data_IF_844767685238
#
_entry.id   IF_844767685238
#
_cell.length_a   1.000
_cell.length_b   1.000
_cell.length_c   1.000
_cell.angle_alpha   90.00
_cell.angle_beta   90.00
_cell.angle_gamma   90.00
#
_symmetry.space_group_name_H-M   'P 1'
#
loop_
_entity.id
_entity.type
_entity.pdbx_description
1 polymer ?
#
# COMPACT_ATOMS: atom_id res chain seq x y z
N UNK A 1 -2.85 16.42 24.14
CA UNK A 1 -3.11 17.34 22.90
C UNK A 1 -2.13 16.81 21.23
N UNK A 2 -1.18 16.41 21.51
CA UNK A 2 -0.23 15.76 20.30
C UNK A 2 -0.90 14.67 19.71
N UNK A 3 -1.79 13.72 20.25
CA UNK A 3 -2.78 13.06 20.10
C UNK A 3 -4.19 13.55 19.22
N UNK A 4 -4.60 14.75 19.38
CA UNK A 4 -5.82 15.53 18.70
C UNK A 4 -5.66 15.74 17.39
N UNK A 5 -4.37 16.89 17.56
CA UNK A 5 -3.69 17.21 16.24
C UNK A 5 -3.53 16.11 15.20
N UNK A 6 -2.66 14.96 15.46
CA UNK A 6 -2.45 14.25 14.30
C UNK A 6 -3.70 13.36 14.00
N UNK A 7 -4.76 12.53 15.11
CA UNK A 7 -5.83 12.59 14.69
C UNK A 7 -6.70 13.52 13.58
N UNK A 8 -6.89 14.96 13.70
CA UNK A 8 -7.47 15.72 12.91
C UNK A 8 -6.83 16.00 11.77
N UNK A 9 -5.22 15.72 11.29
CA UNK A 9 -4.91 15.53 10.33
C UNK A 9 -4.70 14.35 9.78
N UNK A 10 -4.78 13.46 10.59
CA UNK A 10 -5.43 12.26 9.24
C UNK A 10 -6.92 12.30 8.74
N UNK A 11 -7.74 12.47 10.08
CA UNK A 11 -9.36 12.80 9.21
C UNK A 11 -9.42 13.89 8.44
N UNK A 12 -8.12 15.38 8.52
CA UNK A 12 -8.46 16.30 7.31
C UNK A 12 -8.18 15.48 5.80
N UNK A 13 -6.65 14.82 5.91
CA UNK A 13 -6.29 14.08 4.66
C UNK A 13 -7.31 12.78 4.06
N UNK A 14 -7.99 12.55 4.81
CA UNK A 14 -8.25 11.29 4.79
C UNK A 14 -10.24 11.80 3.84
N UNK A 15 -10.65 13.10 4.24
CA UNK A 15 -11.69 13.59 3.77
C UNK A 15 -11.42 14.22 2.31
N UNK A 16 -9.84 14.82 2.07
CA UNK A 16 -9.51 15.07 0.93
C UNK A 16 -9.56 14.41 -0.32
N UNK A 17 -8.43 13.73 0.59
CA UNK A 17 -8.38 12.12 -0.60
C UNK A 17 -9.78 11.51 -0.95
N UNK A 18 -10.85 11.01 -0.22
CA UNK A 18 -12.40 10.47 -0.36
C UNK A 18 -13.15 11.69 -1.38
N UNK A 19 -13.07 12.64 -0.93
CA UNK A 19 -13.45 14.10 -1.74
C UNK A 19 -13.09 13.88 -3.29
N UNK A 20 -11.68 13.99 -3.57
CA UNK A 20 -10.90 13.83 -4.59
C UNK A 20 -11.10 12.21 -5.27
N UNK A 21 -11.64 11.22 -4.66
CA UNK A 21 -11.56 9.93 -5.37
C UNK A 21 -13.45 9.84 -5.71
N UNK A 22 -14.36 10.59 -5.39
CA UNK A 22 -15.86 10.88 -5.70
C UNK A 22 -15.56 11.78 -6.65
N UNK A 23 -14.98 12.51 -6.92
CA UNK A 23 -15.00 13.70 -8.17
C UNK A 23 -14.38 13.02 -9.42
N UNK A 24 -12.92 12.38 -9.03
CA UNK A 24 -12.51 11.54 -10.22
C UNK A 24 -13.30 10.22 -11.02
N UNK A 25 -13.99 9.65 -9.72
CA UNK A 25 -15.12 8.97 -10.48
C UNK A 25 -16.04 9.60 -11.09
N UNK A 26 -16.96 10.65 -10.79
CA UNK A 26 -18.01 11.57 -11.47
C UNK A 26 -17.29 11.73 -12.98
N UNK A 27 -15.71 12.23 -13.04
CA UNK A 27 -15.01 12.23 -14.03
C UNK A 27 -15.14 11.86 -14.96
N UNK A 28 -14.70 10.40 -14.59
CA UNK A 28 -13.85 9.01 -15.08
C UNK A 28 -15.74 8.67 -15.99
N UNK A 29 -16.78 9.02 -15.44
CA UNK A 29 -17.70 8.36 -15.57
C UNK A 29 -18.57 9.26 -16.63
N UNK A 30 -18.16 10.28 -16.48
CA UNK A 30 -18.58 11.35 -17.54
C UNK A 30 -17.91 11.66 -18.88
N UNK A 31 -16.44 11.20 -19.12
CA UNK A 31 -15.61 10.93 -19.95
C UNK A 31 -15.80 9.94 -21.02
N UNK A 32 -16.29 8.76 -20.08
CA UNK A 32 -15.95 7.06 -20.83
C UNK A 32 -17.58 6.57 -21.14
N UNK A 33 -18.29 6.86 -19.93
CA UNK A 33 -19.55 6.27 -19.46
C UNK A 33 -19.59 4.98 -19.28
N UNK A 34 -18.26 4.86 -18.07
CA UNK A 34 -17.96 3.61 -17.45
C UNK A 34 -18.18 3.95 -15.46
N UNK A 35 -19.04 3.04 -15.26
CA UNK A 35 -19.06 3.11 -14.01
C UNK A 35 -18.05 2.44 -13.17
N UNK A 36 -16.94 2.63 -13.19
CA UNK A 36 -16.00 2.62 -12.36
C UNK A 36 -16.01 1.73 -11.00
N UNK A 37 -16.50 2.69 -10.07
CA UNK A 37 -16.98 1.85 -8.90
C UNK A 37 -17.96 0.17 -8.82
N UNK A 38 -18.86 0.77 -9.86
CA UNK A 38 -19.62 -1.08 -10.15
C UNK A 38 -19.19 -1.62 -10.81
N UNK A 39 -18.17 -1.64 -11.17
CA UNK A 39 -16.88 -2.49 -11.70
C UNK A 39 -16.80 -3.87 -11.09
N UNK A 40 -17.22 -4.99 -11.31
CA UNK A 40 -16.98 -6.60 -10.41
C UNK A 40 -16.26 -7.08 -11.53
N UNK A 41 -14.90 -7.92 -11.27
CA UNK A 41 -14.04 -8.94 -11.76
C UNK A 41 -15.02 -10.25 -11.42
N UNK A 42 -15.86 -11.30 -12.77
CA UNK A 42 -16.14 -12.19 -12.47
C UNK A 42 -17.49 -12.50 -11.46
N UNK A 43 -18.13 -11.14 -11.34
CA UNK A 43 -19.38 -11.04 -10.29
C UNK A 43 -19.03 -11.58 -9.37
N UNK A 44 -18.19 -11.82 -8.46
CA UNK A 44 -17.68 -12.00 -6.78
C UNK A 44 -16.56 -10.80 -6.75
N UNK A 45 -15.99 -10.40 -7.40
CA UNK A 45 -15.04 -9.23 -6.41
C UNK A 45 -15.23 -7.81 -7.37
N UNK A 46 -15.35 -7.19 -6.04
CA UNK A 46 -15.64 -5.68 -6.32
C UNK A 46 -14.54 -4.94 -6.68
N UNK A 47 -13.80 -5.22 -7.68
CA UNK A 47 -12.87 -4.58 -8.22
C UNK A 47 -12.49 -2.58 -8.00
N UNK A 48 -13.71 -2.25 -8.52
CA UNK A 48 -13.85 -0.90 -8.85
C UNK A 48 -13.97 -0.41 -7.10
N UNK A 49 -14.75 -0.79 -6.13
CA UNK A 49 -14.85 -0.19 -4.61
C UNK A 49 -13.25 -0.76 -4.00
N UNK A 50 -13.00 -2.05 -4.39
CA UNK A 50 -11.47 -1.96 -3.41
C UNK A 50 -10.51 -0.89 -4.38
N UNK A 51 -10.45 -0.84 -5.44
CA UNK A 51 -9.47 0.36 -5.81
C UNK A 51 -9.99 1.92 -5.62
N UNK A 52 -11.10 2.32 -5.40
CA UNK A 52 -11.71 3.29 -4.77
C UNK A 52 -11.17 3.20 -3.29
N UNK A 53 -11.41 2.26 -2.39
CA UNK A 53 -11.14 2.24 -1.16
C UNK A 53 -9.63 2.76 -0.62
N UNK A 54 -8.59 1.56 -1.63
CA UNK A 54 -7.24 2.44 -1.46
C UNK A 54 -6.98 3.74 -2.12
N UNK A 55 -7.43 4.52 -2.57
CA UNK A 55 -7.57 5.84 -3.51
C UNK A 55 -8.15 6.82 -2.45
N UNK A 56 -8.97 6.31 -1.69
CA UNK A 56 -9.57 7.47 -0.92
C UNK A 56 -9.12 6.92 0.76
N UNK A 57 -8.49 5.88 0.78
CA UNK A 57 -6.91 5.82 1.95
C UNK A 57 -6.05 6.31 1.90
N UNK A 58 -5.65 6.87 0.66
CA UNK A 58 -4.37 7.26 0.15
C UNK A 58 -3.79 8.93 0.77
N UNK A 59 -4.93 9.13 1.79
CA UNK A 59 -4.46 10.74 2.06
C UNK A 59 -4.47 10.53 3.86
N UNK A 60 -4.48 8.86 4.19
CA UNK A 60 -3.81 8.84 5.36
C UNK A 60 -2.87 8.05 5.09
N UNK A 61 -2.23 7.64 4.22
CA UNK A 61 -1.12 7.20 3.64
C UNK A 61 0.12 8.34 3.90
N UNK A 62 -0.51 9.71 3.19
CA UNK A 62 0.30 10.67 3.27
C UNK A 62 0.51 11.59 4.24
N UNK A 63 -0.01 11.75 5.19
CA UNK A 63 -0.74 12.07 6.47
C UNK A 63 0.31 11.15 7.17
N UNK A 64 -0.03 9.91 7.47
CA UNK A 64 1.18 8.83 8.09
C UNK A 64 2.60 9.70 7.67
N UNK A 65 2.91 9.23 6.75
CA UNK A 65 3.90 9.96 6.00
C UNK A 65 4.51 11.25 6.19
N UNK A 66 4.04 12.21 6.56
CA UNK A 66 4.20 13.56 6.64
C UNK A 66 4.57 13.80 8.19
N UNK A 67 3.34 12.78 9.00
CA UNK A 67 3.67 13.41 10.29
C UNK A 67 4.53 12.53 11.08
N UNK A 68 5.06 11.43 10.22
CA UNK A 68 5.98 10.30 11.08
C UNK A 68 5.48 9.49 12.01
N UNK A 69 3.87 9.14 12.50
CA UNK A 69 3.55 8.79 12.96
C UNK A 69 2.23 7.57 12.62
N UNK A 70 2.33 6.31 13.26
CA UNK A 70 1.97 4.75 13.01
C UNK A 70 0.44 5.63 12.98
N UNK A 71 -0.36 4.50 11.78
CA UNK A 71 -1.69 4.82 12.13
C UNK A 71 -2.32 3.74 13.09
N UNK A 72 -2.71 3.95 14.12
CA UNK A 72 -3.95 3.58 15.15
C UNK A 72 -5.15 2.82 15.04
N UNK A 73 -5.14 2.28 16.50
CA UNK A 73 -6.96 1.78 16.11
C UNK A 73 -7.74 3.19 16.00
N UNK A 74 -7.41 3.72 16.51
CA UNK A 74 -8.30 5.38 15.69
C UNK A 74 -8.79 5.54 14.59
N UNK A 75 -7.42 5.79 13.63
CA UNK A 75 -7.55 6.08 12.61
C UNK A 75 -7.92 5.02 11.60
N UNK A 76 -7.71 3.85 12.21
CA UNK A 76 -8.29 2.44 11.30
C UNK A 76 -10.10 2.80 11.43
N UNK A 77 -10.35 3.17 12.46
CA UNK A 77 -11.82 3.72 12.51
C UNK A 77 -12.58 4.94 12.01
N UNK A 78 -11.95 6.18 11.90
CA UNK A 78 -11.86 7.24 10.93
C UNK A 78 -11.71 7.02 9.98
N UNK A 79 -10.83 5.69 8.98
CA UNK A 79 -10.68 4.81 8.01
C UNK A 79 -12.40 4.14 7.22
N UNK A 80 -12.75 3.25 8.12
CA UNK A 80 -14.02 2.94 8.33
C UNK A 80 -15.09 3.61 8.18
N UNK A 81 -15.27 4.56 9.21
CA UNK A 81 -16.14 5.92 8.73
C UNK A 81 -16.22 6.71 7.70
N UNK A 82 -15.13 6.82 7.27
CA UNK A 82 -14.55 7.63 5.90
C UNK A 82 -15.45 7.13 5.18
N UNK A 83 -15.06 5.61 4.68
CA UNK A 83 -15.09 4.59 3.39
C UNK A 83 -16.84 4.72 3.60
N UNK A 84 -17.55 4.28 4.97
CA UNK A 84 -18.94 4.65 4.40
C UNK A 84 -19.56 5.63 4.13
N UNK A 85 -18.69 6.92 4.70
CA UNK A 85 -19.58 8.45 4.27
C UNK A 85 -19.06 8.61 2.73
N UNK A 86 -17.86 7.57 2.08
CA UNK A 86 -17.50 8.27 0.57
C UNK A 86 -18.37 7.46 -0.27
N UNK A 87 -18.89 6.22 0.18
CA UNK A 87 -19.80 5.23 -1.02
C UNK A 87 -21.07 5.84 -0.96
N UNK A 88 -21.87 6.70 0.29
CA UNK A 88 -22.86 7.41 0.44
C UNK A 88 -22.70 8.25 -0.51
N UNK A 89 -21.57 9.29 -0.78
CA UNK A 89 -21.19 10.42 -1.17
C UNK A 89 -21.05 9.88 -2.86
N UNK A 90 -20.73 8.51 -3.11
CA UNK A 90 -20.66 8.26 -4.64
C UNK A 90 -22.18 8.38 -5.23
N UNK A 91 -22.80 7.07 -3.85
CA UNK A 91 -24.69 7.04 -4.32
C UNK A 91 -25.14 8.18 -5.12
N UNK A 92 -24.64 9.00 -3.94
CA UNK A 92 -25.30 10.95 -3.62
C UNK A 92 -25.24 11.94 -4.93
N UNK A 93 -23.90 11.65 -5.68
CA UNK A 93 -23.31 12.00 -6.89
C UNK A 93 -23.85 11.35 -7.92
N UNK A 94 -24.71 10.03 -7.92
CA UNK A 94 -25.11 9.13 -8.96
C UNK A 94 -26.31 10.00 -8.95
N UNK A 95 -27.33 9.93 -8.01
CA UNK A 95 -28.26 10.30 -7.65
C UNK A 95 -28.60 12.30 -7.99
N UNK A 96 -27.70 12.80 -7.79
CA UNK A 96 -27.64 14.22 -8.45
C UNK A 96 -27.01 14.35 -10.25
N UNK A 97 -26.18 13.23 -10.51
CA UNK A 97 -26.18 13.80 -11.88
C UNK A 97 -26.73 12.85 -13.12
N UNK A 98 -27.55 11.70 -12.38
CA UNK A 98 -28.41 11.39 -12.92
C UNK A 98 -29.83 11.66 -13.66
N UNK A 99 -29.96 11.83 -15.16
CA UNK A 99 -30.48 12.36 -15.90
C UNK A 99 -32.02 11.32 -16.13
N UNK A 100 -33.24 10.77 -16.18
CA UNK A 100 -34.37 10.33 -16.37
C UNK A 100 -34.94 10.90 -17.40
N UNK A 101 -35.02 10.93 -18.93
CA UNK A 101 -35.51 11.54 -19.95
C UNK A 101 -35.24 12.73 -20.15
N UNK A 102 -34.08 13.06 -19.88
CA UNK A 102 -33.54 14.44 -19.84
C UNK A 102 -33.68 15.41 -18.62
N UNK A 103 -34.57 14.64 -17.85
CA UNK A 103 -34.88 15.43 -16.46
C UNK A 103 -34.05 15.06 -15.01
N UNK A 104 -32.88 15.55 -14.33
CA UNK A 104 -32.90 15.14 -13.52
C UNK A 104 -33.76 14.17 -12.38
N UNK A 105 -32.84 13.24 -11.88
CA UNK A 105 -33.60 11.88 -11.52
C UNK A 105 -33.98 12.91 -9.77
N UNK A 106 -33.04 13.84 -9.17
CA UNK A 106 -33.53 14.36 -8.29
C UNK A 106 -34.79 15.88 -7.85
N UNK A 107 -35.29 15.96 -9.22
CA UNK A 107 -36.68 16.18 -9.16
C UNK A 107 -37.55 15.67 -9.33
N UNK A 108 -37.48 14.17 -9.71
CA UNK A 108 -38.13 13.09 -9.50
C UNK A 108 -38.66 11.77 -8.75
N UNK A 109 -37.78 12.43 -7.92
CA UNK A 109 -37.42 11.09 -6.67
C UNK A 109 -36.51 11.73 -5.63
N UNK A 110 -36.63 11.16 -4.31
CA UNK A 110 -35.61 11.13 -3.45
C UNK A 110 -34.43 10.04 -3.29
N UNK A 111 -33.76 10.71 -2.83
CA UNK A 111 -31.94 9.91 -2.77
C UNK A 111 -32.44 8.50 -2.27
N UNK A 112 -33.63 8.54 -1.38
CA UNK A 112 -34.03 7.08 -0.80
C UNK A 112 -34.70 6.40 -2.04
N UNK A 113 -35.32 7.01 -2.58
CA UNK A 113 -36.55 5.89 -3.58
C UNK A 113 -35.33 5.82 -5.26
N UNK A 114 -34.53 7.04 -4.96
CA UNK A 114 -33.46 6.49 -6.12
C UNK A 114 -32.42 5.43 -6.13
N UNK A 115 -31.83 5.25 -4.85
CA UNK A 115 -30.96 4.19 -4.32
C UNK A 115 -32.01 2.85 -3.96
N UNK A 116 -32.45 3.10 -3.69
CA UNK A 116 -33.57 1.58 -3.72
C UNK A 116 -33.93 0.96 -4.86
N UNK A 117 -34.31 1.80 -5.89
CA UNK A 117 -34.30 1.50 -7.47
C UNK A 117 -33.38 1.48 -8.11
N UNK A 118 -32.09 2.16 -7.89
CA UNK A 118 -30.72 1.64 -8.13
C UNK A 118 -30.37 0.32 -7.79
N UNK A 119 -30.61 0.00 -6.72
CA UNK A 119 -30.56 -1.59 -5.84
C UNK A 119 -31.41 -2.48 -6.48
N UNK A 120 -32.61 -2.43 -6.85
CA UNK A 120 -33.56 -3.39 -7.11
C UNK A 120 -33.30 -3.25 -9.07
N UNK A 121 -33.44 -2.18 -9.22
CA UNK A 121 -33.81 -2.23 -10.93
C UNK A 121 -32.59 -2.20 -11.65
N UNK A 122 -31.24 -2.50 -11.12
CA UNK A 122 -29.57 -2.79 -12.06
C UNK A 122 -29.85 -4.08 -12.51
N UNK A 123 -29.90 -4.21 -13.94
CA UNK A 123 -29.58 -5.16 -14.63
C UNK A 123 -28.35 -5.00 -15.17
N UNK A 124 -26.95 -6.31 -14.75
CA UNK A 124 -26.13 -6.50 -14.95
C UNK A 124 -26.12 -7.02 -15.88
N UNK A 125 -25.03 -6.97 -17.15
CA UNK A 125 -25.52 -7.17 -18.64
C UNK A 125 -25.73 -8.88 -18.79
N UNK A 126 -25.39 -9.76 -18.07
CA UNK A 126 -25.27 -11.26 -17.87
C UNK A 126 -26.73 -11.86 -17.27
N UNK A 127 -27.77 -10.93 -16.26
CA UNK A 127 -28.70 -12.05 -15.78
C UNK A 127 -29.98 -11.45 -16.56
N UNK A 128 -30.23 -10.56 -17.18
CA UNK A 128 -31.52 -10.12 -17.83
C UNK A 128 -32.69 -9.89 -16.99
N UNK A 129 -32.15 -9.80 -15.67
CA UNK A 129 -33.36 -9.92 -15.01
C UNK A 129 -33.27 -9.01 -13.62
N UNK A 130 -34.01 -7.81 -13.00
CA UNK A 130 -34.20 -7.46 -11.72
C UNK A 130 -33.13 -7.82 -11.08
N UNK A 131 -32.40 -7.63 -10.27
CA UNK A 131 -31.89 -8.53 -8.93
C UNK A 131 -32.88 -8.36 -7.74
N UNK A 132 -34.02 -7.45 -7.82
CA UNK A 132 -35.12 -7.58 -6.39
C UNK A 132 -33.85 -7.21 -5.67
N UNK A 133 -33.87 -8.39 -4.15
CA UNK A 133 -33.07 -8.36 -3.41
C UNK A 133 -31.46 -8.16 -3.28
N UNK A 134 -31.09 -8.98 -4.60
CA UNK A 134 -29.72 -8.97 -4.28
C UNK A 134 -28.87 -7.90 -4.91
N UNK A 135 -29.28 -6.64 -5.39
CA UNK A 135 -28.78 -5.56 -5.19
C UNK A 135 -28.30 -5.11 -3.79
N UNK A 136 -29.13 -5.37 -3.11
CA UNK A 136 -28.34 -4.44 -1.53
C UNK A 136 -27.10 -5.62 -1.21
N UNK A 137 -26.69 -6.90 -1.77
CA UNK A 137 -25.94 -7.54 -1.74
C UNK A 137 -24.64 -7.39 -2.16
N UNK A 138 -24.88 -6.65 -3.46
CA UNK A 138 -23.99 -6.15 -4.45
C UNK A 138 -23.73 -4.74 -4.03
N UNK A 139 -24.24 -3.99 -3.22
CA UNK A 139 -23.85 -2.79 -2.70
C UNK A 139 -23.07 -2.89 -1.39
N UNK A 140 -23.86 -4.13 -0.53
CA UNK A 140 -22.59 -4.60 0.67
C UNK A 140 -21.73 -5.09 0.00
N UNK A 141 -21.36 -6.02 -0.55
CA UNK A 141 -20.08 -6.28 -1.64
C UNK A 141 -19.30 -5.10 -2.30
N UNK A 142 -19.40 -4.14 -2.51
CA UNK A 142 -18.65 -3.02 -2.78
C UNK A 142 -18.61 -1.87 -1.40
N UNK A 143 -19.38 -2.28 -0.28
CA UNK A 143 -18.66 -1.58 0.92
C UNK A 143 -17.83 -2.46 1.49
N UNK A 144 -17.50 -3.40 1.40
CA UNK A 144 -16.72 -4.55 1.68
C UNK A 144 -15.32 -4.36 0.83
N UNK A 145 -15.92 -4.05 -0.53
CA UNK A 145 -14.65 -4.28 -1.68
C UNK A 145 -13.87 -2.76 -0.95
N UNK A 146 -14.51 -1.43 -0.38
CA UNK A 146 -13.95 -0.48 0.04
C UNK A 146 -13.29 -0.69 1.43
N UNK A 147 -13.51 -1.50 2.13
CA UNK A 147 -13.42 -1.75 3.55
C UNK A 147 -11.81 -2.35 3.15
N UNK A 148 -11.79 -3.35 2.42
CA UNK A 148 -10.82 -4.07 1.51
C UNK A 148 -8.96 -3.25 1.02
N UNK A 149 -10.11 -1.83 0.87
CA UNK A 149 -9.21 -1.21 -0.01
C UNK A 149 -8.24 -0.47 0.81
N UNK A 150 -9.08 0.02 1.51
CA UNK A 150 -9.22 0.98 2.79
C UNK A 150 -7.49 0.60 3.92
N UNK A 151 -8.48 -0.96 4.11
CA UNK A 151 -7.45 -1.64 5.11
C UNK A 151 -6.35 -2.22 4.26
N UNK A 152 -6.12 -2.48 3.22
CA UNK A 152 -4.42 -2.76 2.51
C UNK A 152 -3.89 -1.60 2.26
N UNK A 153 -4.42 -0.33 2.50
CA UNK A 153 -3.58 1.10 2.36
C UNK A 153 -3.10 0.84 4.55
N UNK A 154 -3.56 0.39 5.10
CA UNK A 154 -3.72 0.69 6.44
C UNK A 154 -2.73 -0.65 6.90
N UNK A 155 -3.01 -1.65 6.36
CA UNK A 155 -1.36 -2.87 6.64
C UNK A 155 -0.24 -2.65 5.44
N UNK A 156 -0.58 -1.95 4.65
CA UNK A 156 0.85 -1.32 4.36
C UNK A 156 1.38 -0.38 4.49
N UNK A 157 0.96 0.48 5.27
CA UNK A 157 1.33 1.84 6.52
C UNK A 157 2.00 0.90 7.92
N UNK A 158 1.54 -0.22 7.87
CA UNK A 158 1.66 -1.08 9.46
C UNK A 158 2.94 -2.17 9.29
N UNK A 159 3.02 -2.12 7.69
CA UNK A 159 4.51 -3.30 7.63
C UNK A 159 5.25 -2.43 7.40
N UNK A 160 5.44 -0.84 7.21
CA UNK A 160 6.36 0.05 6.75
C UNK A 160 7.75 0.06 8.08
N UNK A 161 8.74 -0.41 8.04
CA UNK A 161 10.15 -0.42 9.07
C UNK A 161 10.06 0.91 9.80
N UNK A 162 10.04 0.78 11.07
CA UNK A 162 10.19 1.40 11.90
C UNK A 162 11.37 1.43 13.03
N UNK A 163 11.75 2.78 13.53
CA UNK A 163 12.89 2.65 14.10
C UNK A 163 12.39 2.08 15.92
N UNK A 164 12.80 1.61 16.49
CA UNK A 164 12.89 0.83 17.73
C UNK A 164 12.44 2.00 18.97
N UNK A 165 13.58 2.97 18.80
CA UNK A 165 13.40 4.41 19.35
C UNK A 165 12.32 5.42 19.16
N UNK A 166 12.56 5.99 18.06
CA UNK A 166 11.80 7.17 17.78
C UNK A 166 10.19 6.93 16.96
N UNK A 167 10.25 5.53 16.81
CA UNK A 167 8.65 5.23 16.08
C UNK A 167 8.45 5.74 14.62
N UNK A 168 9.34 6.20 14.33
CA UNK A 168 8.91 7.09 12.83
C UNK A 168 9.59 6.38 12.15
N UNK A 169 8.71 6.29 10.55
CA UNK A 169 9.10 5.46 9.92
C UNK A 169 10.29 5.74 9.06
N UNK A 170 11.18 4.33 8.82
CA UNK A 170 12.68 5.06 8.48
C UNK A 170 12.41 5.11 6.86
N UNK A 171 13.73 6.01 6.27
CA UNK A 171 13.64 6.25 5.28
C UNK A 171 14.79 5.41 4.36
N UNK A 172 14.58 4.78 3.07
CA UNK A 172 15.63 3.87 2.70
C UNK A 172 16.57 5.25 1.98
N UNK A 173 17.95 4.45 2.73
CA UNK A 173 19.39 5.51 2.29
C UNK A 173 20.12 4.93 1.44
N UNK A 174 20.31 3.40 0.81
CA UNK A 174 21.01 2.79 -0.12
C UNK A 174 19.95 1.30 0.11
N UNK A 175 19.71 0.86 -1.47
CA UNK A 175 19.61 -0.16 -1.50
C UNK A 175 20.96 -1.25 -2.54
N UNK A 176 21.80 -2.44 -1.78
CA UNK A 176 22.74 -2.51 -2.34
C UNK A 176 21.61 -4.22 -2.90
N UNK A 177 22.05 -4.85 -4.05
CA UNK A 177 21.21 -6.78 -4.81
C UNK A 177 22.25 -7.26 -5.11
N UNK A 178 23.21 -7.92 -4.58
CA UNK A 178 23.59 -9.03 -4.96
C UNK A 178 23.08 -10.43 -4.77
N UNK A 179 23.61 -11.45 -6.48
CA UNK A 179 23.14 -12.58 -6.78
C UNK A 179 24.16 -13.42 -6.67
N UNK A 180 24.34 -14.60 -6.19
CA UNK A 180 25.02 -15.67 -6.19
C UNK A 180 24.43 -16.88 -6.81
N UNK A 181 24.96 -17.49 -7.83
CA UNK A 181 25.44 -18.68 -8.22
C UNK A 181 24.94 -19.88 -7.73
N UNK A 182 25.62 -20.14 -6.49
CA UNK A 182 25.45 -21.53 -5.47
C UNK A 182 25.31 -20.60 -4.24
N UNK A 183 24.94 -21.88 -3.83
CA UNK A 183 24.70 -21.76 -2.27
C UNK A 183 25.89 -21.83 -1.06
N UNK A 184 26.75 -21.89 -2.08
CA UNK A 184 28.32 -22.45 -1.15
C UNK A 184 29.03 -20.28 -0.72
N UNK A 185 29.09 -19.77 -2.55
CA UNK A 185 29.38 -18.07 -2.84
C UNK A 185 28.66 -17.71 -1.75
N UNK A 186 26.96 -17.68 -1.40
CA UNK A 186 26.04 -17.29 -0.75
C UNK A 186 26.68 -17.20 0.42
N UNK A 187 26.80 -18.56 0.99
CA UNK A 187 26.81 -18.58 2.18
C UNK A 187 28.29 -17.93 2.93
N UNK A 188 29.08 -18.05 2.17
CA UNK A 188 30.35 -17.58 2.26
C UNK A 188 30.40 -16.42 2.28
N UNK A 189 29.47 -14.81 1.49
CA UNK A 189 29.45 -14.09 1.52
C UNK A 189 28.37 -13.73 2.62
N UNK A 190 27.38 -14.37 3.18
CA UNK A 190 26.62 -13.87 3.86
C UNK A 190 26.38 -14.15 5.33
N UNK A 191 27.58 -15.18 5.67
CA UNK A 191 27.82 -15.62 7.23
C UNK A 191 29.05 -14.60 7.66
N UNK A 192 29.94 -14.16 6.64
CA UNK A 192 31.41 -13.94 6.72
C UNK A 192 30.81 -12.27 6.88
N UNK A 193 29.85 -11.73 6.16
CA UNK A 193 29.89 -10.48 6.15
C UNK A 193 30.02 -9.28 7.51
N UNK A 194 29.74 -9.38 8.79
CA UNK A 194 29.53 -9.16 9.75
C UNK A 194 30.82 -9.84 10.77
N UNK A 195 31.61 -10.77 10.47
CA UNK A 195 32.67 -10.86 10.99
C UNK A 195 33.55 -10.04 11.25
N UNK A 196 33.63 -8.64 10.89
CA UNK A 196 34.38 -7.23 10.99
C UNK A 196 33.76 -6.26 11.46
N UNK A 197 34.31 -4.99 12.26
CA UNK A 197 33.31 -4.26 12.81
C UNK A 197 32.74 -3.42 11.75
N UNK A 198 31.71 -3.24 12.08
CA UNK A 198 30.84 -2.03 10.80
C UNK A 198 32.05 -1.04 10.47
N UNK A 199 32.48 -0.52 11.51
CA UNK A 199 33.43 0.27 11.51
C UNK A 199 34.82 0.64 10.55
N UNK A 200 35.09 -0.69 10.06
CA UNK A 200 36.16 -1.39 9.39
C UNK A 200 36.53 -1.13 8.09
N UNK A 201 37.60 -0.76 7.51
CA UNK A 201 38.07 -1.26 5.87
C UNK A 201 37.24 -2.16 5.27
N UNK A 202 38.00 -3.33 6.25
CA UNK A 202 37.58 -4.38 6.13
C UNK A 202 36.14 -4.82 5.64
N UNK A 203 35.22 -4.75 6.86
CA UNK A 203 34.00 -4.22 6.70
C UNK A 203 33.21 -3.59 5.30
N UNK A 204 33.72 -1.83 4.95
CA UNK A 204 33.41 -1.42 4.13
C UNK A 204 33.78 -1.79 2.90
N UNK A 205 35.22 -2.78 2.25
CA UNK A 205 35.75 -3.29 1.40
C UNK A 205 35.29 -4.47 1.15
N UNK A 206 34.44 -5.29 2.43
CA UNK A 206 33.81 -7.01 1.80
C UNK A 206 32.43 -6.28 1.29
N UNK A 207 31.76 -5.67 1.89
CA UNK A 207 30.54 -4.88 1.13
C UNK A 207 29.97 -4.43 0.17
N UNK A 208 31.84 -3.41 -0.61
CA UNK A 208 31.47 -2.72 -1.38
C UNK A 208 31.62 -3.94 -2.63
N UNK A 209 32.16 -4.53 -3.03
CA UNK A 209 32.44 -5.71 -4.12
C UNK A 209 30.67 -5.85 -3.68
N UNK A 210 30.43 -5.97 -5.53
CA UNK A 210 29.17 -6.42 -5.74
C UNK A 210 29.05 -7.92 -6.63
N UNK A 211 28.33 -8.72 -6.24
CA UNK A 211 28.65 -10.01 -6.48
C UNK A 211 27.43 -9.79 -7.83
N UNK A 212 27.42 -9.71 -8.82
CA UNK A 212 26.75 -9.89 -10.19
C UNK A 212 27.28 -10.83 -11.08
N UNK A 213 26.72 -12.21 -10.81
CA UNK A 213 27.02 -13.35 -11.95
C UNK A 213 27.02 -12.70 -13.63
N UNK A 214 27.82 -12.71 -14.29
CA UNK A 214 27.98 -12.17 -15.97
C UNK A 214 27.00 -13.64 -16.61
N UNK A 215 26.63 -14.92 -15.84
CA UNK A 215 26.32 -16.22 -16.20
C UNK A 215 24.90 -15.68 -15.86
N UNK A 216 23.80 -17.16 -16.56
CA UNK A 216 22.44 -16.69 -16.31
C UNK A 216 21.85 -17.67 -15.06
N UNK A 217 21.21 -17.39 -14.03
CA UNK A 217 20.90 -17.81 -13.33
C UNK A 217 20.31 -19.30 -13.53
N UNK A 218 20.79 -20.01 -12.49
CA UNK A 218 20.35 -21.18 -12.13
C UNK A 218 19.52 -21.54 -11.07
N UNK A 219 18.85 -22.83 -11.32
CA UNK A 219 18.30 -23.54 -10.00
C UNK A 219 19.18 -23.92 -8.83
N UNK A 220 18.89 -23.05 -7.57
CA UNK A 220 19.75 -22.85 -6.41
C UNK A 220 20.76 -21.73 -6.60
N UNK A 221 20.43 -20.39 -7.56
CA UNK A 221 21.12 -19.30 -7.29
C UNK A 221 20.37 -18.45 -5.93
N UNK A 222 20.94 -17.25 -5.42
CA UNK A 222 20.23 -16.80 -4.31
C UNK A 222 20.90 -15.48 -4.63
N UNK A 223 19.68 -14.43 -4.13
CA UNK A 223 19.50 -13.06 -4.44
C UNK A 223 19.60 -12.27 -2.73
N UNK A 224 20.24 -11.67 -2.40
CA UNK A 224 20.81 -11.02 -1.29
C UNK A 224 20.09 -9.75 -1.87
N UNK A 225 19.35 -8.83 -1.17
CA UNK A 225 18.68 -7.58 -1.00
C UNK A 225 19.04 -6.96 0.44
N UNK A 226 20.23 -6.18 0.10
CA UNK A 226 20.05 -5.29 1.44
C UNK A 226 19.89 -4.44 1.38
N UNK A 227 18.69 -3.42 2.26
CA UNK A 227 18.15 -2.05 2.17
C UNK A 227 18.81 -1.03 3.53
N UNK A 228 19.45 0.16 3.49
CA UNK A 228 20.19 0.30 4.58
C UNK A 228 19.20 1.96 4.70
N UNK A 229 18.71 1.51 5.99
CA UNK A 229 17.27 2.49 6.42
C UNK A 229 17.88 3.98 6.97
N UNK A 230 16.99 4.59 7.62
CA UNK A 230 17.47 5.76 8.42
C UNK A 230 16.39 6.06 9.28
N UNK A 231 16.23 6.76 10.13
CA UNK A 231 15.24 7.36 11.16
C UNK A 231 15.86 8.89 10.92
N UNK A 232 15.01 9.86 10.27
CA UNK A 232 15.36 11.46 9.74
C UNK A 232 14.83 12.31 11.23
N UNK A 233 14.84 11.72 12.49
CA UNK A 233 14.87 12.45 13.77
C UNK A 233 16.03 11.97 14.75
N UNK A 234 16.26 10.62 14.94
CA UNK A 234 17.35 10.28 15.69
C UNK A 234 18.78 9.55 14.72
N UNK A 235 18.42 9.80 13.21
CA UNK A 235 20.08 9.47 12.83
C UNK A 235 20.12 8.30 12.94
N UNK A 236 19.55 7.38 13.85
CA UNK A 236 19.99 5.54 13.65
C UNK A 236 19.64 5.12 12.02
N UNK A 237 20.77 4.32 11.69
CA UNK A 237 20.43 3.02 10.32
C UNK A 237 20.26 2.14 11.45
N UNK A 238 19.51 1.41 10.26
CA UNK A 238 19.17 0.08 10.36
C UNK A 238 19.24 -1.01 8.86
N UNK A 239 20.04 -2.09 8.65
CA UNK A 239 20.44 -2.86 7.56
C UNK A 239 19.93 -4.03 7.62
N UNK A 240 18.65 -3.56 6.81
CA UNK A 240 17.53 -4.99 6.42
C UNK A 240 18.21 -5.65 5.40
N UNK A 241 18.21 -6.89 5.43
CA UNK A 241 18.44 -8.02 4.47
C UNK A 241 17.72 -8.88 4.25
N UNK A 242 17.29 -9.10 3.08
CA UNK A 242 15.98 -9.92 2.29
C UNK A 242 16.93 -10.78 1.54
N UNK A 243 16.62 -12.50 1.83
CA UNK A 243 17.21 -13.74 1.35
C UNK A 243 16.04 -14.26 0.17
N UNK A 244 16.72 -13.93 -0.87
CA UNK A 244 15.31 -14.81 -1.95
C UNK A 244 16.64 -16.57 -2.48
N UNK A 245 15.68 -16.83 -2.74
CA UNK A 245 16.01 -18.40 -3.86
C UNK A 245 15.42 -18.67 -5.03
N UNK A 246 16.25 -18.61 -5.63
CA UNK A 246 15.64 -19.36 -7.42
C UNK A 246 15.45 -20.60 -7.71
N UNK A 247 13.85 -21.21 -6.85
CA UNK A 247 13.03 -22.11 -7.14
C UNK A 247 12.79 -23.05 -7.90
N UNK A 248 11.81 -23.65 -8.43
CA UNK A 248 11.49 -24.10 -9.49
C UNK A 248 10.36 -22.99 -10.46
N UNK A 249 9.42 -21.90 -9.18
CA UNK A 249 8.68 -21.08 -9.89
C UNK A 249 9.10 -19.41 -10.05
N UNK A 250 10.37 -19.63 -10.09
CA UNK A 250 11.09 -18.24 -10.08
C UNK A 250 11.55 -18.08 -8.31
N UNK A 251 12.31 -16.78 -7.77
CA UNK A 251 12.20 -16.18 -6.92
C UNK A 251 11.34 -16.84 -5.32
N UNK A 252 12.00 -16.93 -4.56
CA UNK A 252 10.80 -17.23 -3.72
C UNK A 252 11.73 -16.74 -2.43
N UNK A 253 10.89 -15.80 -1.68
CA UNK A 253 11.86 -15.22 -0.17
C UNK A 253 11.82 -16.09 0.71
N UNK A 254 13.12 -16.34 1.22
CA UNK A 254 13.70 -17.02 2.66
C UNK A 254 13.53 -16.42 4.12
N UNK A 255 12.10 -16.50 4.82
CA UNK A 255 12.27 -15.41 5.89
C UNK A 255 13.23 -15.76 7.16
N UNK A 256 13.88 -17.23 7.22
CA UNK A 256 14.71 -17.98 8.04
C UNK A 256 15.89 -17.01 8.21
N UNK A 257 16.29 -16.56 7.01
CA UNK A 257 17.76 -16.07 6.07
C UNK A 257 17.50 -14.63 6.57
N UNK A 258 16.24 -13.81 7.04
CA UNK A 258 15.96 -12.46 6.58
C UNK A 258 16.76 -12.00 8.28
N UNK A 259 17.36 -10.98 8.29
CA UNK A 259 18.30 -10.13 9.10
C UNK A 259 17.73 -8.77 9.76
N UNK A 260 17.71 -8.09 10.29
CA UNK A 260 18.03 -6.87 10.64
C UNK A 260 18.79 -6.40 12.26
N UNK A 261 19.73 -5.58 11.08
CA UNK A 261 20.88 -5.34 12.13
C UNK A 261 20.89 -3.61 12.52
N UNK A 262 20.91 -3.49 13.34
CA UNK A 262 21.04 -1.79 14.11
C UNK A 262 22.60 -1.58 14.10
N UNK A 263 22.84 -0.15 13.25
CA UNK A 263 23.87 0.28 13.67
C UNK A 263 24.23 1.01 14.23
N UNK A 264 25.39 1.60 15.20
CA UNK A 264 25.87 2.14 16.30
C UNK A 264 25.67 3.34 15.84
N UNK A 265 25.43 4.66 16.68
CA UNK A 265 24.92 5.79 16.82
C UNK A 265 26.12 6.64 16.33
N UNK A 266 26.12 7.55 15.32
CA UNK A 266 27.35 8.72 14.36
C UNK A 266 27.93 7.81 13.61
N UNK A 267 27.47 6.59 12.98
CA UNK A 267 27.98 5.57 11.81
C UNK A 267 26.66 5.78 10.66
N UNK A 268 27.71 5.76 9.15
CA UNK A 268 26.83 6.55 8.24
C UNK A 268 27.44 5.08 7.30
N UNK A 269 26.39 4.11 7.12
CA UNK A 269 26.62 3.08 6.10
C UNK A 269 25.99 2.91 4.95
N UNK A 270 25.29 4.33 4.55
CA UNK A 270 24.83 4.25 3.23
C UNK A 270 25.54 4.86 2.00
N UNK A 271 26.90 5.42 2.04
CA UNK A 271 28.17 5.91 1.47
C UNK A 271 28.74 4.43 0.81
N UNK A 272 28.51 3.14 2.13
CA UNK A 272 29.32 1.65 2.00
C UNK A 272 28.52 1.30 0.99
N UNK A 273 27.26 1.13 1.70
CA UNK A 273 26.35 0.12 0.55
C UNK A 273 26.17 0.87 -1.02
N UNK A 274 26.11 1.86 -0.68
CA UNK A 274 26.38 2.59 -2.12
C UNK A 274 27.33 2.46 -3.40
N UNK A 275 28.69 1.91 -3.07
CA UNK A 275 29.79 1.72 -3.30
C UNK A 275 30.37 2.86 -3.20
N UNK A 276 30.71 3.80 -2.60
CA UNK A 276 31.13 4.96 -1.99
C UNK A 276 32.25 5.08 -1.14
N UNK A 277 33.26 4.25 -1.92
CA UNK A 277 34.30 4.35 -0.63
C UNK A 277 34.44 5.69 0.13
N UNK A 278 34.83 5.81 1.47
CA UNK A 278 35.37 6.89 2.07
C UNK A 278 36.30 6.89 1.95
#
# INVERSE_FOLDING_TARGET
MRGTITAAAFALSGIASSLATVVLLILVDALTGMDVFGLFVWFIVPFGAIICGAFSASGYYLAAKRLHVPPGWVVLAEMVTIAAVTQLLIYYAKYRLALIDGVPASSLMTFAVFTDRLMTQSSYFFLARPMGELGYLVAAAQFVGMLIGGGWTFAVLNMQARCADCRTYLRKLAVKRDSFLDEEGFAAHYDHEFDHPLASREFAGHVAKRHRPTTRLRSGAYKLTTIVFGCPECARQTIAQDVSYWGAKGFARDASLARTIAVPLGMDMAPVYRGVIP
#
